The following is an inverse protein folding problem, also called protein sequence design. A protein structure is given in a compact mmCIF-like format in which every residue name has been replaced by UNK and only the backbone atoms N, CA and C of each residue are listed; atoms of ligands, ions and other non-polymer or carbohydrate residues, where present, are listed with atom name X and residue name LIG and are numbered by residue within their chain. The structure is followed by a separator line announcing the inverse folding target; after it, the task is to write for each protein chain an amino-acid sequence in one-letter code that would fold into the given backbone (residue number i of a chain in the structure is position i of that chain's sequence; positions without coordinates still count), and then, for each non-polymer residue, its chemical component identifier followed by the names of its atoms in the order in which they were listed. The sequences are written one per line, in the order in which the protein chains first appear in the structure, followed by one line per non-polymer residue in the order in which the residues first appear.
data_IF_404175403175
#
_entry.id   IF_404175403175
#
_cell.length_a   1.000
_cell.length_b   1.000
_cell.length_c   1.000
_cell.angle_alpha   90.00
_cell.angle_beta   90.00
_cell.angle_gamma   90.00
#
_symmetry.space_group_name_H-M   'P 1'
#
loop_
_entity.id
_entity.type
_entity.pdbx_description
1 polymer ?
#
# COMPACT_ATOMS: atom_id res chain seq x y z
N UNK A 1 21.50 -3.44 -8.33
CA UNK A 1 21.41 -4.03 -9.18
C UNK A 1 23.01 -4.59 -10.10
N UNK A 2 23.08 -3.59 -10.81
CA UNK A 2 24.40 -3.48 -11.77
C UNK A 2 25.59 -3.94 -10.63
N UNK A 3 25.49 -3.38 -9.67
CA UNK A 3 27.04 -3.46 -8.91
C UNK A 3 27.65 -5.29 -8.65
N UNK A 4 26.28 -6.06 -8.32
CA UNK A 4 26.17 -7.23 -8.04
C UNK A 4 25.98 -8.03 -8.56
N UNK A 5 26.13 -7.72 -10.24
CA UNK A 5 24.99 -8.78 -11.25
C UNK A 5 26.65 -8.66 -11.93
N UNK A 6 27.33 -9.89 -12.24
CA UNK A 6 28.29 -10.10 -12.85
C UNK A 6 27.81 -11.03 -14.11
N UNK A 7 26.96 -10.47 -14.84
CA UNK A 7 26.45 -10.87 -16.44
C UNK A 7 26.05 -9.87 -17.38
N UNK A 8 26.68 -10.15 -18.51
CA UNK A 8 27.03 -8.79 -19.47
C UNK A 8 25.74 -8.89 -20.15
N UNK A 9 25.31 -10.50 -20.53
CA UNK A 9 23.94 -9.80 -21.52
C UNK A 9 23.17 -9.26 -20.42
N UNK A 10 22.70 -9.25 -19.23
CA UNK A 10 21.66 -8.27 -18.31
C UNK A 10 22.50 -6.86 -18.31
N UNK A 11 23.38 -6.52 -18.20
CA UNK A 11 24.54 -5.36 -18.69
C UNK A 11 24.28 -4.40 -19.44
N UNK A 12 24.05 -5.38 -20.76
CA UNK A 12 23.73 -4.89 -22.24
C UNK A 12 22.50 -4.24 -22.39
N UNK A 13 21.39 -5.14 -21.59
CA UNK A 13 20.17 -5.22 -21.68
C UNK A 13 19.72 -4.05 -20.93
N UNK A 14 19.70 -3.76 -19.66
CA UNK A 14 20.05 -2.63 -18.99
C UNK A 14 20.44 -1.07 -19.67
N UNK A 15 21.76 -1.32 -20.67
CA UNK A 15 22.19 0.25 -20.85
C UNK A 15 21.41 0.65 -22.09
N UNK A 16 20.74 -0.82 -23.20
CA UNK A 16 20.05 -0.69 -24.43
C UNK A 16 18.22 0.27 -23.59
N UNK A 17 18.38 -0.30 -22.16
CA UNK A 17 16.72 0.37 -22.23
C UNK A 17 16.93 2.03 -21.01
N UNK A 18 18.25 2.08 -21.15
CA UNK A 18 18.66 3.41 -21.02
C UNK A 18 18.86 4.42 -22.09
N UNK A 19 19.58 3.88 -22.93
CA UNK A 19 19.63 4.69 -24.09
C UNK A 19 18.22 4.85 -24.86
N UNK A 20 16.91 3.89 -24.85
CA UNK A 20 15.89 4.12 -24.98
C UNK A 20 15.13 5.30 -24.87
N UNK A 21 15.22 4.79 -23.27
CA UNK A 21 14.07 5.92 -22.45
C UNK A 21 14.95 7.18 -22.80
N UNK A 22 15.88 7.66 -22.91
CA UNK A 22 16.65 8.93 -23.09
C UNK A 22 16.73 9.44 -24.23
N UNK A 23 16.21 8.59 -25.25
CA UNK A 23 16.03 9.46 -26.54
C UNK A 23 14.32 9.22 -26.97
N UNK A 24 13.56 8.52 -25.84
CA UNK A 24 11.95 8.61 -26.15
C UNK A 24 10.96 9.67 -25.71
N UNK A 25 10.18 10.22 -26.59
CA UNK A 25 9.54 11.43 -26.06
C UNK A 25 8.88 11.31 -24.55
N UNK A 26 7.82 9.82 -24.85
CA UNK A 26 7.69 9.76 -23.70
C UNK A 26 7.71 8.08 -23.41
N UNK A 27 6.86 7.68 -22.19
CA UNK A 27 7.46 5.85 -21.82
C UNK A 27 6.30 5.13 -22.71
N UNK A 28 5.66 5.69 -23.24
CA UNK A 28 4.97 4.45 -24.22
C UNK A 28 5.63 3.95 -25.55
N UNK A 29 6.35 5.02 -26.11
CA UNK A 29 7.76 4.32 -27.15
C UNK A 29 8.40 3.26 -26.57
N UNK A 30 9.03 3.19 -24.98
CA UNK A 30 10.18 2.48 -24.86
C UNK A 30 8.70 0.96 -24.30
N UNK A 31 7.77 1.82 -23.94
CA UNK A 31 7.07 0.46 -23.66
C UNK A 31 6.83 -0.21 -24.74
N UNK A 32 6.29 -0.05 -25.77
CA UNK A 32 6.54 -0.54 -27.69
C UNK A 32 7.82 -0.98 -27.46
N UNK A 33 8.83 -0.70 -27.81
CA UNK A 33 10.00 -0.96 -27.99
C UNK A 33 9.91 -2.71 -26.84
N UNK A 34 9.65 -2.16 -25.59
CA UNK A 34 9.62 -3.55 -24.94
C UNK A 34 8.84 -4.76 -25.41
N UNK A 35 7.45 -3.78 -25.61
CA UNK A 35 6.47 -5.31 -26.31
C UNK A 35 7.20 -5.74 -27.72
N UNK A 36 7.91 -5.36 -28.89
CA UNK A 36 8.17 -5.57 -30.34
C UNK A 36 9.67 -6.45 -29.73
N UNK A 37 10.49 -6.23 -28.44
CA UNK A 37 11.44 -7.04 -28.53
C UNK A 37 12.04 -8.23 -27.49
N UNK A 38 11.24 -7.94 -26.79
CA UNK A 38 10.93 -8.30 -25.16
C UNK A 38 9.72 -8.79 -24.86
N UNK A 39 8.71 -8.74 -25.43
CA UNK A 39 7.19 -9.16 -24.98
C UNK A 39 6.88 -10.50 -24.23
N UNK A 40 6.17 -10.96 -23.73
CA UNK A 40 5.70 -12.55 -22.94
C UNK A 40 6.30 -13.69 -24.11
N UNK A 41 5.61 -13.27 -25.36
CA UNK A 41 5.55 -13.70 -26.51
C UNK A 41 6.78 -14.41 -27.03
N UNK A 42 8.46 -13.17 -26.67
CA UNK A 42 9.34 -13.69 -26.80
C UNK A 42 10.42 -14.83 -25.49
N UNK A 43 9.88 -14.56 -24.77
CA UNK A 43 10.28 -15.59 -23.46
C UNK A 43 8.99 -16.79 -23.01
N UNK A 44 9.64 -18.05 -22.49
CA UNK A 44 9.25 -18.96 -21.87
C UNK A 44 8.14 -18.93 -20.71
N UNK A 45 7.31 -19.17 -20.20
CA UNK A 45 6.66 -18.87 -18.86
C UNK A 45 5.42 -18.04 -19.43
N UNK A 46 4.28 -17.66 -17.77
CA UNK A 46 3.85 -17.09 -17.91
C UNK A 46 3.95 -15.85 -17.45
N UNK A 47 4.78 -15.29 -16.76
CA UNK A 47 5.69 -13.96 -16.00
C UNK A 47 6.84 -14.22 -16.36
N UNK A 48 7.28 -13.24 -17.64
CA UNK A 48 8.67 -13.71 -17.93
C UNK A 48 9.31 -12.63 -17.05
N UNK A 49 10.18 -12.76 -16.47
CA UNK A 49 11.11 -11.87 -15.93
C UNK A 49 12.14 -10.46 -16.44
N UNK A 50 11.99 -10.57 -17.65
CA UNK A 50 12.82 -9.97 -18.51
C UNK A 50 11.95 -9.19 -18.92
N UNK A 51 10.99 -9.22 -19.34
CA UNK A 51 9.63 -8.31 -19.65
C UNK A 51 9.22 -6.91 -18.15
N UNK A 52 8.98 -7.79 -17.43
CA UNK A 52 8.76 -7.12 -16.21
C UNK A 52 9.67 -6.40 -15.53
N UNK A 53 11.11 -6.93 -15.76
CA UNK A 53 11.78 -6.09 -15.11
C UNK A 53 12.52 -5.15 -16.04
N UNK A 54 12.03 -5.15 -16.96
CA UNK A 54 12.49 -3.65 -18.44
C UNK A 54 11.18 -2.88 -18.16
N UNK A 55 10.20 -3.50 -17.91
CA UNK A 55 9.18 -2.41 -17.42
C UNK A 55 9.04 -1.64 -16.22
N UNK A 56 9.46 -2.05 -14.28
CA UNK A 56 9.92 -1.86 -13.61
C UNK A 56 10.88 -0.57 -14.22
N UNK A 57 12.24 -0.99 -14.58
CA UNK A 57 13.00 0.41 -14.80
C UNK A 57 12.50 0.97 -15.69
N UNK A 58 12.00 1.02 -16.47
CA UNK A 58 11.21 1.80 -17.38
C UNK A 58 10.66 3.02 -16.91
N UNK A 59 9.66 2.61 -15.65
CA UNK A 59 8.81 2.90 -14.67
C UNK A 59 9.83 4.31 -14.45
N UNK A 60 10.49 3.35 -13.43
CA UNK A 60 11.93 4.10 -12.42
C UNK A 60 12.48 5.18 -13.51
N UNK A 61 13.04 5.29 -14.32
CA UNK A 61 13.55 5.79 -15.15
C UNK A 61 12.93 7.53 -15.74
N UNK A 62 11.55 7.09 -16.43
CA UNK A 62 10.78 7.69 -17.12
C UNK A 62 10.00 8.28 -16.09
N UNK A 63 9.36 7.72 -14.46
CA UNK A 63 8.94 8.62 -13.87
C UNK A 63 10.43 9.54 -12.88
N UNK A 64 10.79 8.95 -13.07
CA UNK A 64 12.20 10.25 -11.92
C UNK A 64 12.03 10.23 -10.81
N UNK A 65 11.66 11.48 -10.24
CA UNK A 65 11.53 11.58 -8.60
C UNK A 65 9.83 11.86 -8.48
N UNK A 66 9.10 11.95 -9.52
CA UNK A 66 7.82 11.75 -9.53
C UNK A 66 7.56 10.03 -8.63
N UNK A 67 6.77 10.33 -7.69
CA UNK A 67 6.42 9.06 -7.19
C UNK A 67 4.70 8.35 -7.69
N UNK A 68 3.75 9.12 -8.13
CA UNK A 68 2.98 9.18 -8.61
C UNK A 68 3.16 8.76 -10.33
N UNK A 69 4.12 9.90 -10.58
CA UNK A 69 3.75 9.11 -12.39
C UNK A 69 4.84 7.48 -12.12
N UNK A 70 5.82 7.75 -11.99
CA UNK A 70 6.88 5.95 -11.68
C UNK A 70 5.32 4.97 -11.42
N UNK A 71 4.37 4.71 -10.87
CA UNK A 71 3.65 3.91 -10.35
C UNK A 71 2.65 3.92 -11.26
N UNK A 72 2.11 5.06 -12.08
CA UNK A 72 1.05 5.60 -13.12
C UNK A 72 1.60 4.29 -13.97
N UNK A 73 3.04 4.93 -14.76
CA UNK A 73 3.59 4.34 -15.19
C UNK A 73 3.75 2.38 -15.63
N UNK A 74 3.86 2.18 -14.36
CA UNK A 74 4.18 0.79 -14.03
C UNK A 74 3.21 0.03 -14.23
N UNK A 75 1.60 0.80 -13.40
CA UNK A 75 0.51 0.23 -13.46
C UNK A 75 -0.41 0.28 -14.87
N UNK A 76 0.02 0.76 -15.72
CA UNK A 76 -0.75 1.32 -17.09
C UNK A 76 0.18 0.50 -18.49
N UNK A 77 1.58 0.34 -17.77
CA UNK A 77 2.26 -0.63 -19.29
C UNK A 77 1.67 -1.69 -19.41
N UNK A 78 1.09 -2.66 -19.02
CA UNK A 78 0.94 -4.42 -19.36
C UNK A 78 1.58 -4.83 -18.66
N UNK A 79 1.40 -6.15 -18.88
CA UNK A 79 2.23 -7.58 -18.39
C UNK A 79 1.35 -7.89 -16.63
N UNK A 80 2.44 -8.07 -16.01
CA UNK A 80 2.41 -7.86 -14.67
C UNK A 80 2.44 -6.67 -13.85
N UNK A 81 1.26 -6.19 -13.99
CA UNK A 81 1.01 -4.59 -13.37
C UNK A 81 1.09 -4.56 -12.25
N UNK A 82 0.51 -5.07 -11.18
CA UNK A 82 0.59 -5.33 -9.57
C UNK A 82 1.99 -5.64 -9.22
N UNK A 83 2.38 -6.68 -9.31
CA UNK A 83 3.65 -6.95 -9.23
C UNK A 83 4.52 -5.61 -9.47
N UNK A 84 4.82 -5.29 -10.51
CA UNK A 84 5.75 -4.18 -11.48
C UNK A 84 5.28 -2.92 -10.39
N UNK A 85 4.34 -2.22 -10.73
CA UNK A 85 3.94 -1.43 -9.67
C UNK A 85 4.24 -1.61 -8.00
N UNK A 86 4.21 -2.90 -7.30
CA UNK A 86 4.42 -2.52 -6.04
C UNK A 86 6.06 -2.44 -5.76
N UNK A 87 6.54 -3.10 -6.43
CA UNK A 87 7.91 -3.10 -6.58
C UNK A 87 8.65 -1.54 -6.94
N UNK A 88 7.59 -1.21 -7.98
CA UNK A 88 8.20 0.58 -8.09
C UNK A 88 7.61 1.37 -7.14
N UNK A 89 6.41 1.11 -6.31
CA UNK A 89 5.86 2.02 -5.27
C UNK A 89 7.13 1.51 -4.12
N UNK A 90 7.36 0.46 -3.70
CA UNK A 90 8.51 0.34 -2.69
C UNK A 90 9.81 0.49 -2.50
N UNK A 91 10.49 0.07 -4.09
CA UNK A 91 11.71 1.16 -3.76
C UNK A 91 11.54 3.01 -4.57
N UNK A 92 10.49 3.59 -4.67
CA UNK A 92 10.56 4.65 -5.01
C UNK A 92 9.95 4.96 -3.28
N UNK A 93 9.67 4.70 -2.54
CA UNK A 93 9.11 4.71 -0.84
C UNK A 93 10.71 4.97 -0.51
N UNK A 94 11.40 4.08 -0.33
CA UNK A 94 12.44 4.24 0.09
C UNK A 94 13.56 5.06 -0.88
N UNK A 95 13.66 5.42 -1.65
CA UNK A 95 14.42 6.17 -2.51
C UNK A 95 13.75 7.99 -2.46
N UNK A 96 12.71 8.32 -2.45
CA UNK A 96 12.08 9.21 -2.45
C UNK A 96 11.83 9.75 -0.80
N UNK A 97 11.47 8.38 0.22
CA UNK A 97 11.10 8.93 1.45
C UNK A 97 9.05 9.23 1.44
N UNK A 98 9.43 9.88 2.93
CA UNK A 98 7.74 9.77 2.89
C UNK A 98 7.03 11.29 2.44
N UNK A 99 8.32 12.14 2.01
CA UNK A 99 7.99 13.62 1.41
C UNK A 99 7.65 13.27 -0.06
N UNK A 100 8.30 12.06 -0.66
CA UNK A 100 8.20 12.52 -1.98
C UNK A 100 6.77 11.34 -2.32
N UNK A 101 6.11 10.68 -1.40
CA UNK A 101 4.80 9.94 -1.48
C UNK A 101 3.84 10.69 -1.01
N UNK A 102 4.36 11.81 -0.19
CA UNK A 102 2.88 12.51 0.00
C UNK A 102 2.54 13.59 -1.17
N UNK A 103 3.28 13.68 -2.27
CA UNK A 103 3.26 14.62 -3.85
C UNK A 103 1.98 14.30 -4.39
N UNK A 104 1.15 14.40 -4.31
CA UNK A 104 -0.07 14.17 -4.89
C UNK A 104 -1.18 13.40 -4.46
N UNK A 105 -1.97 12.17 -5.14
CA UNK A 105 -3.02 11.44 -4.32
C UNK A 105 -2.52 10.50 -3.72
N UNK A 106 -2.69 10.58 -2.32
CA UNK A 106 -2.71 9.44 -1.41
C UNK A 106 -3.05 7.89 -1.91
N UNK A 107 -2.03 7.03 -2.82
CA UNK A 107 -2.47 5.88 -2.67
C UNK A 107 -3.23 5.10 -1.91
N UNK A 108 -2.91 5.46 -0.55
CA UNK A 108 -3.35 4.27 0.66
C UNK A 108 -4.93 4.21 0.80
N UNK A 109 -5.39 5.80 0.63
CA UNK A 109 -6.52 6.00 1.05
C UNK A 109 -7.82 5.41 0.13
N UNK A 110 -7.70 4.54 -0.79
CA UNK A 110 -9.04 4.07 -1.31
C UNK A 110 -8.81 2.78 -0.51
N UNK A 111 -7.98 2.26 0.27
CA UNK A 111 -7.78 0.82 1.10
C UNK A 111 -7.70 1.14 2.12
N UNK A 112 -7.86 2.62 2.56
CA UNK A 112 -7.28 2.81 4.13
C UNK A 112 -6.32 2.16 4.86
N UNK A 113 -5.09 1.69 4.34
CA UNK A 113 -3.87 1.38 4.61
C UNK A 113 -4.01 -0.46 4.79
N UNK A 114 -4.95 -1.02 4.49
CA UNK A 114 -5.35 -2.04 4.84
C UNK A 114 -4.57 -3.07 4.10
N UNK A 115 -3.86 -4.39 4.19
CA UNK A 115 -3.12 -5.30 3.93
C UNK A 115 -3.69 -6.56 3.98
N UNK A 116 -4.38 -7.24 3.58
CA UNK A 116 -4.49 -9.00 3.47
C UNK A 116 -3.13 -9.43 3.36
N UNK A 117 -2.82 -10.27 4.68
CA UNK A 117 -1.53 -11.02 4.50
C UNK A 117 -1.64 -12.16 3.82
N UNK A 118 -1.27 -13.39 2.67
CA UNK A 118 -1.53 -14.80 2.90
C UNK A 118 -0.30 -15.10 3.79
N UNK A 119 -0.20 -15.54 4.70
CA UNK A 119 0.52 -16.27 5.94
C UNK A 119 -0.26 -17.66 6.31
N UNK A 120 0.88 -18.72 7.11
CA UNK A 120 0.69 -19.86 8.01
C UNK A 120 0.09 -19.15 9.07
N UNK A 121 0.03 -17.78 9.67
CA UNK A 121 -0.70 -17.61 10.95
C UNK A 121 -1.49 -16.44 10.80
N UNK A 122 -2.72 -16.97 10.78
CA UNK A 122 -3.98 -16.43 10.40
C UNK A 122 -4.44 -15.55 11.44
N UNK A 123 -4.06 -15.06 12.62
CA UNK A 123 -4.02 -14.13 13.18
C UNK A 123 -3.40 -13.10 12.65
N UNK A 124 -2.29 -13.25 11.69
CA UNK A 124 -1.45 -12.08 11.36
C UNK A 124 -2.01 -11.86 9.59
N UNK A 125 -3.17 -12.54 9.09
CA UNK A 125 -3.81 -12.03 8.13
C UNK A 125 -4.24 -10.89 7.66
N UNK A 126 -4.99 -10.01 9.21
CA UNK A 126 -5.52 -8.58 8.81
C UNK A 126 -4.55 -7.61 9.12
N UNK A 127 -4.44 -6.84 8.55
CA UNK A 127 -2.26 -6.45 8.73
C UNK A 127 -2.78 -4.26 8.09
N UNK A 128 -1.83 -3.79 8.31
CA UNK A 128 -1.76 -2.71 8.12
C UNK A 128 -0.12 -2.36 7.30
N UNK A 129 -0.09 -1.13 6.24
CA UNK A 129 1.38 -0.62 6.02
C UNK A 129 2.34 -0.44 7.51
N UNK A 130 1.41 -0.12 8.51
CA UNK A 130 2.07 0.44 9.86
C UNK A 130 2.74 -0.96 10.26
N UNK A 131 1.53 -1.94 10.67
CA UNK A 131 2.24 -2.86 11.23
C UNK A 131 3.50 -3.41 10.51
N UNK A 132 3.10 -3.84 9.29
CA UNK A 132 4.29 -4.46 8.17
C UNK A 132 5.90 -3.61 8.32
N UNK A 133 5.76 -2.36 8.73
CA UNK A 133 6.54 -1.56 8.33
C UNK A 133 7.51 -1.78 9.85
N UNK A 134 6.64 -2.33 10.87
CA UNK A 134 7.30 -2.33 12.36
C UNK A 134 8.40 -3.56 12.22
N UNK A 135 7.27 -4.73 11.53
CA UNK A 135 8.10 -6.00 11.23
C UNK A 135 9.34 -5.82 10.74
N UNK A 136 9.40 -5.30 9.85
CA UNK A 136 10.69 -4.56 8.68
C UNK A 136 11.50 -4.42 9.45
N UNK A 137 11.20 -3.15 10.16
CA UNK A 137 12.23 -1.97 11.36
C UNK A 137 12.55 -3.22 12.06
N UNK A 138 11.50 -4.23 12.70
CA UNK A 138 12.41 -5.14 13.80
C UNK A 138 13.52 -6.34 13.33
N UNK A 139 12.72 -6.51 12.35
CA UNK A 139 13.95 -7.95 12.07
C UNK A 139 15.05 -7.17 11.49
N UNK A 140 15.16 -5.88 10.55
CA UNK A 140 16.55 -5.23 10.73
C UNK A 140 17.21 -4.72 11.49
N UNK A 141 16.64 -4.57 12.71
CA UNK A 141 17.54 -4.00 13.99
C UNK A 141 18.24 -5.21 14.32
N UNK A 142 17.59 -6.56 14.56
CA UNK A 142 18.04 -7.64 14.93
C UNK A 142 18.71 -8.35 14.18
N UNK A 143 18.98 -8.15 13.12
CA UNK A 143 20.11 -8.61 11.94
C UNK A 143 21.21 -7.83 12.53
N UNK A 144 21.26 -6.23 12.61
CA UNK A 144 22.09 -5.73 12.90
C UNK A 144 22.56 -5.45 14.44
N UNK A 145 22.79 -6.51 15.43
CA UNK A 145 22.85 -6.61 16.60
C UNK A 145 21.93 -5.61 17.08
N UNK A 146 21.03 -4.50 16.92
CA UNK A 146 20.43 -3.26 17.33
C UNK A 146 19.22 -2.95 18.07
N UNK A 147 18.83 -3.02 19.32
CA UNK A 147 17.38 -2.31 19.60
C UNK A 147 16.46 -1.65 19.02
N UNK A 148 15.42 -1.76 18.78
CA UNK A 148 14.49 -0.76 18.45
C UNK A 148 13.23 -0.61 19.17
N UNK A 149 13.12 0.42 19.81
CA UNK A 149 11.89 1.07 20.75
C UNK A 149 10.50 1.44 19.58
N UNK A 150 9.72 0.53 19.30
CA UNK A 150 8.89 1.06 18.77
C UNK A 150 7.20 1.01 19.39
N UNK A 151 6.12 1.89 19.09
CA UNK A 151 5.03 1.96 20.12
C UNK A 151 4.45 0.56 20.35
N UNK A 152 3.71 -0.15 20.86
CA UNK A 152 3.41 -1.19 21.13
C UNK A 152 1.91 -1.36 21.22
N UNK A 153 1.14 -0.17 20.71
CA UNK A 153 -0.45 0.06 20.56
C UNK A 153 -0.45 -0.29 19.02
N UNK A 154 -1.29 -1.28 19.01
CA UNK A 154 -2.15 -1.91 17.30
C UNK A 154 -2.22 -0.55 16.47
N UNK A 155 -2.81 0.14 16.96
CA UNK A 155 -3.18 1.71 16.20
C UNK A 155 -2.58 3.21 16.90
N UNK A 156 -1.52 3.19 16.73
CA UNK A 156 -0.70 4.29 16.87
C UNK A 156 -1.03 5.69 15.58
N UNK A 157 -1.01 5.24 14.95
CA UNK A 157 -1.52 6.11 13.49
C UNK A 157 -0.09 6.90 13.35
N UNK A 158 1.05 6.54 13.68
CA UNK A 158 2.36 7.27 13.76
C UNK A 158 3.02 7.79 12.16
N UNK A 159 2.15 7.32 11.47
CA UNK A 159 2.66 7.61 10.06
C UNK A 159 1.85 8.83 9.19
N UNK A 160 2.12 10.02 8.65
CA UNK A 160 1.35 10.91 8.17
C UNK A 160 0.68 10.76 7.21
N UNK A 161 -0.98 10.28 7.04
CA UNK A 161 -2.06 10.39 6.66
C UNK A 161 -2.25 8.73 6.77
N UNK A 162 -1.93 8.27 7.41
CA UNK A 162 -2.22 6.75 7.68
C UNK A 162 -3.44 6.44 8.53
N UNK A 163 -4.46 5.69 8.26
CA UNK A 163 -5.74 5.56 9.28
C UNK A 163 -5.47 4.14 9.50
N UNK A 164 -4.51 3.16 9.12
CA UNK A 164 -4.52 2.03 9.85
C UNK A 164 -5.94 0.97 9.89
N UNK A 165 -6.52 1.14 8.52
CA UNK A 165 -7.80 0.01 8.36
C UNK A 165 -8.94 0.77 9.29
N UNK A 166 -8.98 1.64 9.53
CA UNK A 166 -9.93 2.12 10.22
C UNK A 166 -10.76 3.08 8.95
N UNK A 167 -12.14 2.66 8.87
CA UNK A 167 -13.10 2.98 7.90
C UNK A 167 -14.57 3.43 8.36
N UNK A 168 -15.14 4.93 7.60
CA UNK A 168 -16.49 4.92 7.82
C UNK A 168 -17.63 3.91 7.83
N UNK A 169 -17.87 3.40 8.85
CA UNK A 169 -19.22 2.41 8.77
C UNK A 169 -20.78 3.18 9.17
N UNK A 170 -21.48 3.58 7.92
CA UNK A 170 -22.64 3.90 7.72
C UNK A 170 -23.45 3.10 7.30
N UNK A 171 -23.58 1.27 7.49
CA UNK A 171 -24.36 0.64 7.56
C UNK A 171 -25.76 0.53 8.50
N UNK A 172 -25.90 1.42 9.32
CA UNK A 172 -27.23 1.30 10.04
C UNK A 172 -27.42 2.53 10.39
N UNK A 173 -27.22 3.65 9.47
CA UNK A 173 -27.49 4.91 9.58
C UNK A 173 -28.98 5.22 8.32
N UNK A 174 -30.05 5.34 8.39
CA UNK A 174 -30.63 5.36 7.64
C UNK A 174 -30.65 7.59 7.16
N UNK A 175 -29.78 7.58 7.90
CA UNK A 175 -30.32 9.33 7.62
C UNK A 175 -28.68 9.58 7.41
N UNK A 176 -28.66 10.70 6.60
CA UNK A 176 -27.09 10.78 5.72
C UNK A 176 -26.04 11.89 6.96
N UNK A 177 -25.20 10.89 7.67
CA UNK A 177 -24.05 11.36 8.30
C UNK A 177 -22.78 11.60 7.52
N UNK A 178 -22.44 12.43 6.86
CA UNK A 178 -21.17 12.45 5.94
C UNK A 178 -19.96 12.07 7.42
N UNK A 179 -19.36 10.59 7.68
CA UNK A 179 -18.33 10.35 8.08
C UNK A 179 -16.86 10.12 7.28
N UNK A 180 -16.20 10.98 7.53
CA UNK A 180 -14.65 10.60 7.32
C UNK A 180 -13.72 10.93 8.32
N UNK A 181 -12.58 9.63 7.92
CA UNK A 181 -11.40 9.65 8.91
C UNK A 181 -10.12 10.53 8.04
N UNK A 182 -9.31 10.79 8.98
CA UNK A 182 -8.14 11.29 8.33
C UNK A 182 -7.33 11.04 9.76
N UNK A 183 -6.19 11.02 9.67
CA UNK A 183 -5.00 11.00 10.28
C UNK A 183 -4.45 12.39 11.13
N UNK A 184 -4.56 12.44 12.10
CA UNK A 184 -4.64 13.96 12.68
C UNK A 184 -3.75 14.78 12.65
N UNK A 185 -2.04 14.15 12.63
CA UNK A 185 -0.82 14.86 12.64
C UNK A 185 -1.03 16.12 12.04
N UNK A 186 -1.47 16.50 10.36
CA UNK A 186 -1.45 17.39 9.78
C UNK A 186 -2.39 18.41 10.30
N UNK A 187 -2.97 18.34 11.18
CA UNK A 187 -4.13 19.08 12.00
C UNK A 187 -3.71 19.71 12.76
N UNK A 188 -3.54 18.57 13.75
CA UNK A 188 -2.99 18.88 15.19
C UNK A 188 -1.74 19.01 15.56
N UNK A 189 -0.51 18.25 14.79
CA UNK A 189 0.78 18.03 15.52
C UNK A 189 0.87 16.76 16.12
N UNK A 190 -0.25 15.88 16.18
CA UNK A 190 -0.20 15.01 16.98
C UNK A 190 -0.93 13.81 16.37
N UNK A 191 -0.21 12.73 16.44
CA UNK A 191 -0.72 11.57 15.73
C UNK A 191 -1.68 10.57 16.06
N UNK A 192 -2.40 10.37 15.57
CA UNK A 192 -4.27 10.39 15.46
C UNK A 192 -5.04 9.94 14.78
N UNK A 193 -6.40 8.86 14.66
CA UNK A 193 -7.54 8.82 14.13
C UNK A 193 -8.28 10.39 14.18
N UNK A 194 -8.67 10.70 13.32
CA UNK A 194 -9.17 11.98 13.37
C UNK A 194 -10.69 11.34 13.24
N UNK A 195 -11.94 11.25 13.43
CA UNK A 195 -13.31 11.11 13.20
C UNK A 195 -13.83 12.65 12.91
N UNK A 196 -14.07 13.03 11.77
CA UNK A 196 -14.73 14.20 10.98
C UNK A 196 -16.36 13.58 10.34
N UNK A 197 -17.48 14.49 11.13
CA UNK A 197 -18.82 14.02 10.71
C UNK A 197 -19.64 15.14 10.32
N UNK A 198 -20.81 15.25 9.52
CA UNK A 198 -21.62 16.30 9.31
C UNK A 198 -22.91 15.61 9.54
N UNK A 199 -23.82 16.37 9.42
CA UNK A 199 -25.17 15.99 9.94
C UNK A 199 -25.70 15.21 11.36
N UNK A 200 -25.05 15.16 12.27
CA UNK A 200 -24.75 14.45 13.49
C UNK A 200 -26.24 15.14 14.22
N UNK A 201 -27.01 14.51 14.28
CA UNK A 201 -28.41 14.91 15.11
C UNK A 201 -28.93 13.96 16.05
N UNK A 202 -29.89 14.30 17.12
CA UNK A 202 -30.65 13.24 17.94
C UNK A 202 -30.64 11.78 17.30
N UNK A 203 -29.93 10.31 17.87
CA UNK A 203 -30.89 9.18 17.45
C UNK A 203 -30.04 9.12 15.76
N UNK A 204 -28.89 9.70 16.09
CA UNK A 204 -28.01 9.89 14.76
C UNK A 204 -26.50 9.11 14.73
N UNK A 205 -25.83 8.29 14.64
CA UNK A 205 -24.82 8.27 14.42
C UNK A 205 -23.50 8.28 13.68
N UNK A 206 -22.77 8.81 13.94
CA UNK A 206 -21.21 8.71 13.03
C UNK A 206 -20.59 7.26 13.54
N UNK A 207 -20.20 6.38 12.56
CA UNK A 207 -19.45 5.51 12.89
C UNK A 207 -18.42 4.75 12.16
N UNK A 208 -17.72 4.26 12.59
CA UNK A 208 -16.35 4.11 12.16
C UNK A 208 -16.07 2.25 12.63
N UNK A 209 -15.52 1.38 11.91
CA UNK A 209 -14.99 -0.06 11.53
C UNK A 209 -13.65 -0.07 11.91
N UNK A 210 -13.48 -1.45 12.34
CA UNK A 210 -12.15 -1.62 11.60
C UNK A 210 -12.35 -3.11 11.74
N UNK A 211 -11.79 -3.88 10.50
CA UNK A 211 -11.66 -5.38 10.44
C UNK A 211 -10.99 -6.26 11.60
N UNK A 212 -11.65 -7.37 12.06
CA UNK A 212 -11.25 -8.06 13.17
C UNK A 212 -11.38 -9.75 12.40
N UNK A 213 -12.15 -9.96 11.62
CA UNK A 213 -11.93 -11.30 10.76
C UNK A 213 -12.57 -11.14 9.27
N UNK A 214 -11.76 -11.87 8.54
CA UNK A 214 -12.67 -11.65 6.96
C UNK A 214 -13.06 -12.95 6.66
N UNK A 215 -13.70 -13.11 6.14
CA UNK A 215 -14.45 -14.77 5.58
C UNK A 215 -14.32 -14.42 4.09
N UNK A 216 -13.25 -14.98 3.96
CA UNK A 216 -12.36 -14.60 2.05
C UNK A 216 -12.78 -16.32 1.38
N UNK A 217 -14.19 -16.22 1.28
CA UNK A 217 -14.63 -17.24 0.72
C UNK A 217 -14.53 -16.86 -0.97
N UNK A 218 -14.22 -18.05 -1.44
CA UNK A 218 -14.37 -17.73 -3.09
C UNK A 218 -15.65 -17.15 -3.63
N UNK A 219 -16.04 -16.20 -4.15
CA UNK A 219 -17.07 -15.90 -4.70
C UNK A 219 -17.12 -16.06 -6.04
N UNK A 220 -17.75 -17.42 -6.26
CA UNK A 220 -17.56 -17.80 -8.11
C UNK A 220 -18.08 -19.21 -7.91
N UNK A 221 -18.72 -19.92 -8.89
CA UNK A 221 -18.61 -21.43 -9.09
C UNK A 221 -16.78 -22.33 -9.77
N UNK A 222 -16.38 -21.18 -10.09
CA UNK A 222 -14.96 -21.65 -10.32
C UNK A 222 -14.11 -21.23 -9.35
N UNK A 223 -13.76 -21.80 -8.39
CA UNK A 223 -12.36 -21.17 -6.91
C UNK A 223 -11.16 -21.16 -8.26
N UNK A 224 -11.25 -19.67 -9.03
CA UNK A 224 -9.95 -19.06 -9.55
C UNK A 224 -9.27 -18.53 -8.34
N UNK A 225 -9.03 -18.81 -7.18
CA UNK A 225 -7.86 -18.36 -6.55
C UNK A 225 -7.22 -19.46 -6.32
N UNK A 226 -5.87 -18.86 -6.63
CA UNK A 226 -4.69 -19.66 -6.38
C UNK A 226 -4.27 -20.21 -5.04
N UNK A 227 -4.85 -19.25 -3.90
CA UNK A 227 -4.61 -19.02 -2.78
C UNK A 227 -5.41 -19.16 -1.70
N UNK A 228 -5.48 -20.21 -0.70
CA UNK A 228 -6.22 -19.50 0.34
C UNK A 228 -5.88 -18.79 0.92
N UNK A 229 -6.64 -18.15 1.82
CA UNK A 229 -6.34 -16.86 3.24
C UNK A 229 -6.57 -17.60 4.34
N UNK A 230 -5.54 -17.50 5.09
CA UNK A 230 -5.87 -18.22 6.82
C UNK A 230 -6.45 -17.14 7.65
N UNK A 231 -7.49 -17.07 7.93
CA UNK A 231 -7.68 -16.11 8.87
C UNK A 231 -8.36 -15.83 10.12
N UNK A 232 -7.79 -15.86 10.94
CA UNK A 232 -8.40 -15.72 12.72
C UNK A 232 -8.84 -14.81 12.78
N UNK A 233 -9.76 -14.55 14.09
CA UNK A 233 -10.08 -13.06 14.24
C UNK A 233 -9.37 -12.69 15.06
N UNK A 234 -8.83 -11.31 14.92
CA UNK A 234 -7.89 -10.75 15.70
C UNK A 234 -8.50 -9.76 16.87
N UNK A 235 -9.36 -10.38 17.27
CA UNK A 235 -10.24 -10.26 18.72
C UNK A 235 -11.03 -11.43 19.27
N UNK A 236 -10.60 -11.60 20.26
CA UNK A 236 -11.46 -12.54 21.19
C UNK A 236 -12.02 -12.40 22.32
N UNK A 237 -12.52 -12.80 22.54
CA UNK A 237 -13.65 -13.06 24.24
C UNK A 237 -12.67 -12.83 25.50
N UNK A 238 -12.74 -11.72 26.25
CA UNK A 238 -11.79 -11.72 27.53
C UNK A 238 -10.45 -11.02 27.18
N UNK A 239 -10.55 -10.73 26.30
CA UNK A 239 -9.84 -9.24 25.52
C UNK A 239 -10.23 -8.13 26.31
N UNK A 240 -9.65 -6.68 26.28
CA UNK A 240 -9.88 -5.38 26.53
C UNK A 240 -9.37 -4.61 25.31
N UNK A 241 -10.76 -3.65 25.19
CA UNK A 241 -10.06 -2.58 24.05
C UNK A 241 -10.25 -1.42 24.59
N UNK A 242 -8.77 -0.89 24.98
CA UNK A 242 -8.14 0.68 25.45
C UNK A 242 -8.59 1.59 24.10
N UNK A 243 -9.28 2.68 24.33
CA UNK A 243 -9.34 3.99 23.53
C UNK A 243 -8.94 5.08 24.56
N UNK A 244 -8.12 5.91 23.73
CA UNK A 244 -7.68 7.41 24.01
C UNK A 244 -8.70 8.26 23.42
N UNK A 245 -9.49 9.69 23.86
CA UNK A 245 -10.53 9.93 23.02
C UNK A 245 -10.69 11.15 23.36
N UNK A 246 -10.49 12.18 22.44
CA UNK A 246 -10.42 13.59 22.67
C UNK A 246 -11.33 14.20 21.87
N UNK A 247 -12.43 14.84 22.27
CA UNK A 247 -13.66 16.07 21.96
C UNK A 247 -12.76 17.39 21.45
N UNK A 248 -12.70 17.51 19.83
CA UNK A 248 -12.14 18.66 19.93
C UNK A 248 -12.70 19.71 19.32
N UNK A 249 -14.04 19.26 19.17
CA UNK A 249 -15.24 20.59 18.89
C UNK A 249 -16.32 20.05 19.95
N UNK A 250 -16.67 21.39 20.62
CA UNK A 250 -17.53 21.54 21.86
C UNK A 250 -18.56 21.82 21.51
N UNK A 251 -19.18 22.27 20.39
CA UNK A 251 -20.37 22.67 19.18
C UNK A 251 -21.51 21.04 19.28
N UNK A 252 -21.47 20.86 20.90
CA UNK A 252 -22.49 19.79 21.05
C UNK A 252 -24.14 20.04 19.58
N UNK A 253 -24.65 19.50 18.66
CA UNK A 253 -25.50 19.54 17.95
C UNK A 253 -26.55 19.75 19.18
N UNK A 254 -27.15 20.37 19.21
CA UNK A 254 -28.50 20.47 19.64
C UNK A 254 -29.45 19.78 19.21
#
# INVERSE_FOLDING_TARGET
GLTYIDNEEFKSLIAELREKCAKASDWYEVRQWIADEHGYDKYPGNCPMITNHLTLLMAFIMGGDDFQKACMIACSAGWDTDCNSGNVGCLNGIRLGLDGFTKGADLRKPVADRLYVVTSDGGSCISDAVIETRKILKAAAKLNGEEIKLPEERLAFEYPGSVQGIVPYDKDCEEQVLTKIENSYETTGEYGCRICYEGLARGVHASVAIDTFIDLKPKGKEGTSYFDVLCSPTLYSGQDICLVVDALNDKNPK
#
